data_IF_322344824158
#
_entry.id   IF_322344824158
#
_cell.length_a   1.000
_cell.length_b   1.000
_cell.length_c   1.000
_cell.angle_alpha   90.00
_cell.angle_beta   90.00
_cell.angle_gamma   90.00
#
_symmetry.space_group_name_H-M   'P 1'
#
loop_
_entity.id
_entity.type
_entity.pdbx_description
1 polymer ?
#
# COMPACT_ATOMS: atom_id res chain seq x y z
N UNK A 1 1.33 8.98 17.64
CA UNK A 1 1.43 8.54 16.32
C UNK A 1 1.29 9.76 15.49
N UNK A 2 2.74 10.32 14.54
CA UNK A 2 2.23 11.44 13.88
C UNK A 2 2.42 10.94 12.28
N UNK A 3 1.56 11.63 11.40
CA UNK A 3 1.92 11.76 10.05
C UNK A 3 0.77 12.99 9.48
N UNK A 4 1.36 13.33 7.91
CA UNK A 4 0.40 14.29 7.55
C UNK A 4 -0.83 14.24 7.33
N UNK A 5 -1.15 12.60 7.34
CA UNK A 5 -2.69 13.03 7.12
C UNK A 5 -3.08 11.19 7.91
N UNK A 6 -4.00 11.28 8.87
CA UNK A 6 -4.79 10.19 9.43
C UNK A 6 -5.97 9.93 9.18
N UNK A 7 -6.48 8.59 9.62
CA UNK A 7 -7.92 8.30 9.34
C UNK A 7 -8.35 8.40 7.60
N UNK A 8 -7.58 8.90 6.90
CA UNK A 8 -7.72 8.19 5.06
C UNK A 8 -7.50 7.02 4.67
N UNK A 9 -7.63 6.93 3.41
CA UNK A 9 -7.91 5.55 2.47
C UNK A 9 -6.57 4.87 2.27
N UNK A 10 -5.48 5.87 2.49
CA UNK A 10 -4.05 5.69 2.04
C UNK A 10 -3.64 4.61 2.62
N UNK A 11 -2.72 4.44 2.08
CA UNK A 11 -2.25 2.47 2.61
C UNK A 11 -1.35 2.90 4.22
N UNK A 12 -0.54 4.35 4.16
CA UNK A 12 -0.04 5.11 5.71
C UNK A 12 -1.06 4.53 6.69
N UNK A 13 -1.88 5.28 6.23
CA UNK A 13 -3.12 5.70 7.60
C UNK A 13 -3.68 4.75 8.07
N UNK A 14 -4.07 3.94 6.95
CA UNK A 14 -4.63 2.22 7.16
C UNK A 14 -3.74 1.71 8.17
N UNK A 15 -2.09 1.51 7.71
CA UNK A 15 -1.37 1.15 8.56
C UNK A 15 -1.32 1.58 9.93
N UNK A 16 -1.63 2.70 10.13
CA UNK A 16 -1.14 3.48 11.70
C UNK A 16 -2.80 2.99 12.28
N UNK A 17 -3.64 2.74 11.51
CA UNK A 17 -5.09 2.29 12.07
C UNK A 17 -4.74 1.24 12.81
N UNK A 18 -3.75 0.20 12.44
CA UNK A 18 -4.27 -1.39 12.74
C UNK A 18 -2.32 -0.90 13.69
N UNK A 19 -1.61 -0.03 13.32
CA UNK A 19 -0.76 -0.17 14.64
C UNK A 19 -1.88 0.21 15.71
N UNK A 20 -2.64 0.98 15.95
CA UNK A 20 -3.23 2.22 16.82
C UNK A 20 -4.04 0.83 17.94
N UNK A 21 -4.85 0.26 16.88
CA UNK A 21 -5.38 -0.54 17.23
C UNK A 21 -4.96 -2.18 18.23
N UNK A 22 -3.92 -2.39 18.03
CA UNK A 22 -2.61 -3.28 18.61
C UNK A 22 -1.84 -2.59 19.91
N UNK A 23 -1.76 -1.29 19.89
CA UNK A 23 -1.47 -1.29 20.85
C UNK A 23 -1.97 -0.69 21.77
N UNK A 24 -3.30 0.29 21.73
CA UNK A 24 -4.35 -0.13 22.54
C UNK A 24 -4.85 -1.32 23.28
N UNK A 25 -4.51 -2.48 22.53
CA UNK A 25 -5.13 -3.62 23.31
C UNK A 25 -3.91 -4.06 24.13
N UNK A 26 -2.59 -3.57 23.73
CA UNK A 26 -1.68 -3.86 24.45
C UNK A 26 -1.66 -2.96 25.71
N UNK A 27 -2.33 -1.95 26.51
CA UNK A 27 -2.79 -1.37 27.08
C UNK A 27 -2.08 0.39 27.03
N UNK A 28 -1.75 0.55 25.63
CA UNK A 28 -1.31 1.70 25.49
C UNK A 28 -2.75 3.15 25.50
N UNK A 29 -2.14 4.26 25.69
CA UNK A 29 -2.83 5.43 25.45
C UNK A 29 -2.35 5.88 24.26
N UNK A 30 -2.80 5.48 23.09
CA UNK A 30 -2.52 6.19 21.59
C UNK A 30 -2.92 8.09 21.05
N UNK A 31 -2.40 8.48 21.01
CA UNK A 31 -2.44 9.29 20.50
C UNK A 31 -2.26 9.55 18.49
N UNK A 32 -3.25 10.04 18.10
CA UNK A 32 -3.05 10.70 16.59
C UNK A 32 -2.80 11.89 16.40
N UNK A 33 -1.56 12.53 16.10
CA UNK A 33 -1.07 13.94 15.54
C UNK A 33 -1.22 13.84 13.83
N UNK A 34 -2.09 14.83 13.18
CA UNK A 34 -1.70 15.44 11.95
C UNK A 34 -2.00 17.08 11.45
N UNK A 35 -2.58 17.22 10.35
CA UNK A 35 -2.58 18.67 9.89
C UNK A 35 -3.73 18.87 9.89
N UNK A 36 -4.98 17.97 9.76
CA UNK A 36 -6.11 18.69 9.60
C UNK A 36 -7.17 17.35 10.89
N UNK A 37 -7.83 18.38 11.22
CA UNK A 37 -8.86 17.45 12.27
C UNK A 37 -9.86 16.86 11.32
N UNK A 38 -9.73 15.71 11.97
CA UNK A 38 -10.76 14.67 11.80
C UNK A 38 -11.24 13.94 12.78
N UNK A 39 -12.11 12.43 12.87
CA UNK A 39 -12.38 12.21 13.88
C UNK A 39 -11.36 11.14 14.33
N UNK A 40 -10.41 10.94 13.89
CA UNK A 40 -9.35 9.90 14.13
C UNK A 40 -8.25 10.69 14.71
N UNK A 41 -7.93 12.25 14.57
CA UNK A 41 -7.12 13.04 14.76
C UNK A 41 -7.75 13.42 16.33
N UNK A 42 -6.45 13.45 17.35
CA UNK A 42 -6.91 13.78 18.57
C UNK A 42 -5.37 15.21 19.08
N UNK A 43 -5.08 15.58 18.13
CA UNK A 43 -4.35 16.76 18.62
C UNK A 43 -4.02 17.18 16.57
N UNK A 44 -4.20 18.25 16.24
CA UNK A 44 -3.85 19.30 14.94
C UNK A 44 -2.55 19.95 15.00
N UNK A 45 -1.97 19.50 14.43
CA UNK A 45 -0.10 20.49 14.40
C UNK A 45 -0.34 21.13 12.64
N UNK A 46 -0.58 22.26 12.85
CA UNK A 46 -1.06 23.09 11.36
C UNK A 46 0.25 22.48 10.65
N UNK A 47 1.17 22.92 10.77
CA UNK A 47 2.79 22.39 10.06
C UNK A 47 2.70 21.20 9.23
N UNK A 48 1.92 20.26 10.15
CA UNK A 48 1.45 18.69 9.13
C UNK A 48 0.58 18.92 7.64
N UNK A 49 -0.12 19.93 7.98
CA UNK A 49 -1.07 20.03 6.62
C UNK A 49 -0.13 19.83 5.52
N UNK A 50 0.16 19.03 4.39
CA UNK A 50 0.99 19.08 3.33
C UNK A 50 -0.09 19.68 2.20
N UNK A 51 -0.69 20.29 2.35
CA UNK A 51 -1.74 20.91 1.67
C UNK A 51 -1.64 22.19 1.74
N UNK A 52 -1.34 22.95 2.73
CA UNK A 52 -0.44 24.48 2.94
C UNK A 52 -0.18 24.78 2.34
N UNK A 53 -0.35 26.25 2.08
CA UNK A 53 0.24 26.88 1.19
C UNK A 53 1.67 27.13 0.80
N UNK A 54 2.13 27.66 2.53
CA UNK A 54 3.70 27.22 2.47
C UNK A 54 4.18 25.98 2.26
N UNK A 55 3.98 24.77 2.75
CA UNK A 55 4.79 23.25 2.28
C UNK A 55 4.38 23.85 1.13
N UNK A 56 3.53 23.71 0.47
CA UNK A 56 3.41 23.31 -1.72
C UNK A 56 4.57 24.50 -2.00
N UNK A 57 4.77 25.70 -1.70
CA UNK A 57 5.64 26.62 -1.82
C UNK A 57 7.30 26.18 -1.58
N UNK A 58 7.29 25.76 -0.49
CA UNK A 58 8.40 25.01 -0.12
C UNK A 58 8.83 23.51 -1.11
N UNK A 59 8.09 22.69 -1.02
CA UNK A 59 8.13 21.38 -2.06
C UNK A 59 8.74 21.81 -3.39
N UNK A 60 7.99 22.99 -4.10
CA UNK A 60 8.58 23.49 -5.02
C UNK A 60 9.71 24.00 -5.03
N UNK A 61 9.76 24.78 -4.11
CA UNK A 61 11.22 25.24 -4.53
C UNK A 61 12.54 24.00 -4.26
N UNK A 62 12.29 23.41 -2.98
CA UNK A 62 13.17 22.12 -2.68
C UNK A 62 13.80 21.46 -4.01
N UNK A 63 12.64 20.99 -4.70
CA UNK A 63 12.40 19.91 -5.73
C UNK A 63 12.13 20.19 -7.28
N UNK A 64 11.64 21.40 -7.53
CA UNK A 64 12.05 21.69 -8.82
C UNK A 64 12.37 22.61 -9.45
N UNK A 65 12.30 23.69 -8.59
CA UNK A 65 13.29 24.83 -8.96
C UNK A 65 12.93 26.26 -7.86
N UNK A 66 14.47 27.09 -7.73
CA UNK A 66 14.44 27.62 -6.99
C UNK A 66 14.00 29.37 -7.29
N UNK A 67 12.50 29.58 -6.85
CA UNK A 67 12.00 30.84 -7.73
C UNK A 67 11.41 31.77 -6.75
N UNK A 68 10.79 31.41 -5.51
CA UNK A 68 10.45 31.99 -4.82
C UNK A 68 11.23 32.76 -3.68
N UNK A 69 12.40 32.37 -3.47
CA UNK A 69 13.48 32.55 -2.65
C UNK A 69 14.86 32.79 -3.47
N UNK A 70 15.41 34.34 -3.20
CA UNK A 70 16.82 35.38 -3.58
C UNK A 70 17.62 34.01 -4.17
N UNK A 71 18.05 33.30 -3.08
CA UNK A 71 19.26 32.77 -2.80
C UNK A 71 19.01 31.09 -2.03
N UNK A 72 19.96 30.10 -1.80
CA UNK A 72 19.55 29.05 -0.70
C UNK A 72 19.57 29.35 0.59
N UNK A 73 20.17 30.51 0.93
CA UNK A 73 20.17 31.17 2.47
C UNK A 73 18.66 31.85 2.76
N UNK A 74 18.07 32.43 2.05
CA UNK A 74 16.84 32.94 2.22
C UNK A 74 16.23 31.63 2.46
N UNK A 75 16.27 30.15 1.61
CA UNK A 75 15.58 28.74 1.65
C UNK A 75 15.56 28.78 3.16
N UNK A 76 16.61 28.36 3.38
CA UNK A 76 17.56 27.94 4.51
C UNK A 76 17.09 29.00 5.79
N UNK A 77 16.94 30.08 5.66
CA UNK A 77 16.39 30.90 7.05
C UNK A 77 14.55 30.52 7.30
N UNK A 78 14.18 30.56 6.05
CA UNK A 78 12.26 30.40 5.94
C UNK A 78 12.36 28.92 6.33
N UNK A 79 12.93 27.95 6.25
CA UNK A 79 13.13 26.73 7.06
C UNK A 79 13.35 26.28 8.38
N UNK A 80 14.18 27.21 8.57
CA UNK A 80 14.64 27.61 9.91
C UNK A 80 13.54 27.81 10.56
N UNK A 81 13.22 29.12 10.15
CA UNK A 81 12.01 29.73 11.17
C UNK A 81 11.09 29.43 11.15
N UNK A 82 10.74 28.74 10.15
CA UNK A 82 9.07 27.55 10.24
C UNK A 82 9.99 26.72 11.50
N UNK A 83 10.51 25.97 11.80
CA UNK A 83 10.90 24.97 12.26
C UNK A 83 11.31 24.93 13.42
N UNK A 84 11.04 25.93 13.75
CA UNK A 84 11.40 26.89 15.61
C UNK A 84 9.81 26.50 16.10
N UNK A 85 8.76 27.17 15.26
CA UNK A 85 7.15 27.71 15.19
C UNK A 85 6.57 25.69 15.37
N UNK A 86 7.07 24.64 15.13
CA UNK A 86 7.25 23.69 14.70
C UNK A 86 7.52 22.90 15.98
N UNK A 87 8.60 23.07 16.29
CA UNK A 87 8.76 22.54 17.55
C UNK A 87 8.36 23.15 18.77
N UNK A 88 8.20 24.47 18.73
CA UNK A 88 7.48 24.79 19.84
C UNK A 88 5.79 24.19 20.22
N UNK A 89 5.24 23.67 18.71
CA UNK A 89 4.11 22.92 18.94
C UNK A 89 4.03 21.29 18.97
N UNK A 90 5.21 20.89 18.76
CA UNK A 90 5.70 19.73 19.29
C UNK A 90 5.35 19.18 20.80
N UNK A 91 6.87 20.23 21.22
CA UNK A 91 6.79 20.20 22.54
C UNK A 91 5.67 20.43 23.37
N UNK A 92 4.90 21.03 22.76
CA UNK A 92 3.50 21.72 23.66
C UNK A 92 2.68 20.42 23.27
N UNK A 93 2.71 19.58 22.93
CA UNK A 93 1.53 18.11 22.65
C UNK A 93 2.26 17.06 23.54
N UNK A 94 3.56 16.85 23.36
CA UNK A 94 4.52 16.11 23.91
C UNK A 94 4.03 16.42 25.52
N UNK A 95 4.64 17.82 25.99
CA UNK A 95 4.16 17.66 27.70
C UNK A 95 2.61 17.97 28.06
N UNK A 96 1.57 18.49 27.26
CA UNK A 96 0.45 18.29 27.38
C UNK A 96 -0.29 16.81 27.23
N UNK A 97 0.20 15.74 26.47
CA UNK A 97 -0.39 14.90 26.10
C UNK A 97 0.54 14.00 27.07
N UNK A 98 1.63 13.80 27.99
CA UNK A 98 2.30 13.53 28.62
C UNK A 98 2.83 11.98 27.85
N UNK A 99 3.89 12.59 26.42
CA UNK A 99 3.93 11.33 25.64
C UNK A 99 5.70 10.62 25.83
N UNK A 100 5.30 9.63 26.26
CA UNK A 100 6.37 8.30 26.59
C UNK A 100 7.45 8.16 24.91
N UNK A 101 6.51 8.18 24.23
CA UNK A 101 7.33 7.43 22.80
C UNK A 101 6.28 7.91 21.53
N UNK A 102 6.97 8.22 20.92
CA UNK A 102 6.58 9.03 19.58
C UNK A 102 6.70 8.51 18.37
N UNK A 103 5.71 7.86 17.00
CA UNK A 103 5.96 7.03 16.20
C UNK A 103 5.77 7.74 14.74
N UNK A 104 6.99 8.59 14.38
CA UNK A 104 6.38 9.46 13.01
C UNK A 104 6.33 8.25 12.09
N UNK A 105 5.12 8.15 10.88
CA UNK A 105 4.95 7.47 9.96
C UNK A 105 5.44 8.58 8.79
N UNK A 106 6.47 8.09 7.98
CA UNK A 106 6.82 8.91 7.02
C UNK A 106 8.02 10.27 6.84
N UNK A 107 7.23 10.59 8.18
CA UNK A 107 7.91 12.30 8.44
C UNK A 107 9.02 12.38 7.92
N UNK A 108 10.23 11.05 8.92
CA UNK A 108 11.65 11.02 8.49
C UNK A 108 11.96 10.35 7.46
N UNK A 109 11.63 10.18 6.18
CA UNK A 109 11.54 9.39 5.01
C UNK A 109 11.47 10.08 3.55
N UNK A 110 10.84 10.98 3.53
CA UNK A 110 10.54 11.50 2.04
C UNK A 110 10.75 12.72 1.91
N UNK A 111 11.05 13.53 2.85
CA UNK A 111 11.65 14.66 2.76
C UNK A 111 10.55 15.78 1.96
N UNK A 112 9.37 15.41 2.49
CA UNK A 112 8.16 16.08 2.30
C UNK A 112 7.90 17.48 2.57
N UNK A 113 8.24 17.62 3.88
CA UNK A 113 8.11 18.82 4.90
C UNK A 113 9.59 18.90 5.92
N UNK A 114 10.14 19.64 5.04
CA UNK A 114 11.83 19.68 5.71
C UNK A 114 11.57 20.41 7.31
N UNK A 115 10.87 21.50 7.29
CA UNK A 115 10.72 22.11 8.50
C UNK A 115 9.93 21.29 9.89
N UNK A 116 9.13 20.36 9.36
CA UNK A 116 8.26 19.18 10.28
C UNK A 116 9.38 18.60 10.44
N UNK A 117 10.31 17.96 9.85
CA UNK A 117 11.50 17.15 10.05
C UNK A 117 12.34 17.58 10.82
N UNK A 118 12.72 18.96 11.05
CA UNK A 118 13.06 20.02 12.01
C UNK A 118 12.95 20.07 13.15
N UNK A 119 11.92 20.80 13.10
CA UNK A 119 11.34 20.80 14.09
C UNK A 119 10.78 19.57 15.11
N UNK A 120 10.21 18.60 14.85
CA UNK A 120 10.40 17.52 15.24
C UNK A 120 11.57 16.65 16.25
N UNK A 121 12.38 16.56 14.81
CA UNK A 121 13.25 15.93 15.58
C UNK A 121 14.33 17.02 17.04
N UNK A 122 14.23 18.19 16.51
CA UNK A 122 14.42 19.64 17.77
C UNK A 122 13.84 18.97 19.07
N UNK A 123 12.41 18.37 18.95
CA UNK A 123 11.56 18.53 19.76
C UNK A 123 11.71 16.96 20.45
N UNK A 124 12.09 16.38 20.12
CA UNK A 124 12.48 14.76 20.27
C UNK A 124 13.78 14.81 21.66
N UNK A 125 15.02 15.44 20.56
CA UNK A 125 15.94 15.57 21.64
C UNK A 125 15.72 16.75 22.66
N UNK A 126 14.89 17.84 22.40
CA UNK A 126 14.81 18.51 24.17
C UNK A 126 13.98 18.26 24.97
N UNK A 127 13.02 17.17 24.46
CA UNK A 127 12.22 16.10 25.66
C UNK A 127 12.61 15.10 25.83
N UNK A 128 13.74 14.64 25.33
CA UNK A 128 14.48 12.86 25.17
C UNK A 128 13.43 11.68 25.27
N UNK A 129 12.25 12.60 24.65
CA UNK A 129 11.84 11.27 24.07
C UNK A 129 12.08 10.12 23.48
N UNK A 130 11.50 8.80 23.49
CA UNK A 130 11.95 8.11 22.33
C UNK A 130 11.27 7.99 21.55
N UNK A 131 11.83 7.48 20.11
CA UNK A 131 11.08 7.83 18.99
C UNK A 131 11.26 6.52 17.74
N UNK A 132 10.21 5.97 17.88
CA UNK A 132 10.34 5.11 16.63
C UNK A 132 9.57 5.42 15.36
N UNK A 133 10.55 5.58 14.86
CA UNK A 133 10.98 6.23 12.65
C UNK A 133 10.26 5.17 11.91
N UNK A 134 8.47 5.03 11.64
CA UNK A 134 8.51 3.80 10.49
C UNK A 134 8.23 4.38 9.44
N UNK A 135 9.21 3.81 8.65
CA UNK A 135 9.64 4.31 6.95
C UNK A 135 8.87 3.20 6.41
N UNK A 136 7.70 3.97 5.39
CA UNK A 136 7.08 2.94 4.53
C UNK A 136 7.61 2.91 2.91
N UNK A 137 8.45 4.01 3.07
CA UNK A 137 8.84 4.52 1.44
C UNK A 137 10.10 5.81 1.95
N UNK A 138 10.95 5.32 1.37
CA UNK A 138 11.92 6.80 1.62
C UNK A 138 12.04 7.74 0.27
N UNK A 139 13.08 8.92 0.26
CA UNK A 139 13.01 10.25 -0.49
C UNK A 139 13.50 9.42 -1.81
N UNK A 140 14.88 8.28 -1.91
CA UNK A 140 15.53 8.27 -2.96
C UNK A 140 14.50 7.18 -3.74
N UNK A 141 13.10 6.68 -3.61
CA UNK A 141 12.31 5.95 -4.20
C UNK A 141 11.46 6.76 -4.75
N UNK A 142 11.69 7.64 -4.83
CA UNK A 142 10.51 8.98 -4.90
C UNK A 142 11.37 9.59 -5.94
N UNK A 143 11.15 9.62 -7.75
CA UNK A 143 11.76 10.62 -8.14
C UNK A 143 11.22 12.53 -8.15
N UNK A 144 10.69 12.70 -7.52
CA UNK A 144 10.13 13.95 -6.71
C UNK A 144 10.93 14.10 -5.83
N UNK A 145 11.54 13.46 -5.26
CA UNK A 145 12.51 14.07 -3.84
C UNK A 145 14.26 13.70 -3.96
N UNK A 146 13.83 12.86 -4.63
CA UNK A 146 15.39 12.00 -5.23
C UNK A 146 16.45 13.18 -5.81
N UNK A 147 16.21 14.39 -6.10
CA UNK A 147 16.69 14.97 -6.88
C UNK A 147 16.45 16.47 -6.55
N UNK A 148 16.95 16.92 -5.34
CA UNK A 148 16.78 18.39 -4.80
C UNK A 148 17.03 19.61 -5.58
N UNK A 149 16.67 20.82 -5.91
CA UNK A 149 17.09 22.04 -6.77
C UNK A 149 18.01 22.05 -5.97
N UNK A 150 18.56 22.77 -4.46
CA UNK A 150 19.36 23.36 -3.86
C UNK A 150 20.64 21.95 -3.00
N UNK A 151 21.41 22.54 -2.38
CA UNK A 151 22.73 21.85 -1.34
C UNK A 151 22.06 21.72 -0.15
N UNK A 152 21.42 22.92 0.65
CA UNK A 152 21.52 22.44 1.71
C UNK A 152 19.81 22.06 1.81
N UNK A 153 19.62 20.79 0.52
CA UNK A 153 18.17 19.99 0.71
C UNK A 153 18.73 18.77 0.75
N UNK A 154 19.80 18.78 0.09
CA UNK A 154 20.85 17.74 0.14
C UNK A 154 20.91 17.23 2.01
N UNK A 155 21.87 18.64 2.22
CA UNK A 155 22.49 18.72 3.58
C UNK A 155 21.25 17.91 4.37
N UNK A 156 20.02 18.49 4.66
CA UNK A 156 18.79 18.26 5.33
C UNK A 156 18.39 16.47 5.04
N UNK A 157 18.42 16.14 3.80
CA UNK A 157 18.26 14.89 3.24
C UNK A 157 19.23 13.75 4.04
N UNK A 158 20.10 14.18 3.79
CA UNK A 158 21.61 13.50 4.69
C UNK A 158 21.51 13.32 6.56
N UNK A 159 20.92 14.23 6.57
CA UNK A 159 21.07 14.26 7.75
C UNK A 159 19.88 14.08 8.82
N UNK A 160 18.74 14.22 8.32
CA UNK A 160 17.09 14.07 8.63
C UNK A 160 16.09 13.15 8.02
N UNK A 161 16.79 12.56 6.98
CA UNK A 161 15.99 11.79 6.53
C UNK A 161 16.85 9.86 6.46
N UNK A 162 16.80 9.04 7.16
CA UNK A 162 16.06 9.80 8.30
C UNK A 162 17.25 10.00 9.62
N UNK A 163 16.93 10.56 10.57
CA UNK A 163 17.97 11.07 11.94
C UNK A 163 18.33 10.03 12.36
N UNK A 164 19.68 9.79 13.23
CA UNK A 164 20.48 9.36 13.72
C UNK A 164 20.41 9.79 15.20
N UNK A 165 20.44 8.60 16.18
CA UNK A 165 20.97 9.14 17.42
C UNK A 165 20.03 8.31 18.63
N UNK A 166 20.69 8.58 19.77
CA UNK A 166 20.29 8.10 20.81
C UNK A 166 18.60 7.57 21.01
N UNK A 167 18.27 8.64 20.61
CA UNK A 167 16.29 8.73 20.86
C UNK A 167 15.68 8.03 19.89
N UNK A 168 16.20 7.93 18.33
CA UNK A 168 15.92 7.57 17.61
C UNK A 168 16.03 5.54 17.29
N UNK A 169 15.04 4.92 16.98
CA UNK A 169 14.76 3.60 16.40
C UNK A 169 14.32 3.83 15.30
N UNK A 170 14.21 2.72 14.25
CA UNK A 170 14.07 2.59 13.17
C UNK A 170 13.26 1.24 12.83
N UNK A 171 12.14 1.50 11.93
CA UNK A 171 11.57 0.03 11.58
C UNK A 171 11.18 0.84 10.35
N UNK A 172 11.03 -0.45 9.31
CA UNK A 172 10.94 -0.41 7.91
C UNK A 172 10.04 -1.56 7.53
N UNK A 173 9.58 -1.28 6.08
CA UNK A 173 7.94 -2.45 6.49
C UNK A 173 8.82 -4.01 5.22
N UNK A 174 9.55 -3.79 5.08
CA UNK A 174 10.21 -4.84 4.28
C UNK A 174 11.59 -4.67 4.44
N UNK A 175 12.79 -6.20 4.28
CA UNK A 175 14.06 -6.42 3.90
C UNK A 175 14.36 -5.32 3.22
N UNK A 176 13.98 -5.49 2.12
CA UNK A 176 15.34 -4.94 1.14
C UNK A 176 15.02 -3.42 1.46
N UNK A 177 13.80 -2.96 2.01
CA UNK A 177 14.28 -1.35 2.58
C UNK A 177 15.07 -1.64 3.73
N UNK A 178 15.29 -2.55 4.88
CA UNK A 178 15.67 -1.99 5.88
C UNK A 178 17.60 -2.54 5.38
N UNK A 179 17.71 -3.75 3.88
CA UNK A 179 19.65 -3.34 3.44
C UNK A 179 19.74 -2.20 2.87
N UNK A 180 18.94 -1.71 1.52
CA UNK A 180 18.85 -0.10 1.21
C UNK A 180 19.46 0.62 2.52
N UNK A 181 18.52 0.63 3.74
CA UNK A 181 18.87 1.29 4.95
C UNK A 181 19.98 1.47 5.37
N UNK A 182 20.70 0.01 5.39
CA UNK A 182 21.84 -0.39 6.23
C UNK A 182 22.68 0.40 5.24
N UNK A 183 22.84 0.26 3.96
CA UNK A 183 23.97 0.13 2.82
C UNK A 183 24.33 1.70 2.78
N UNK A 184 23.28 2.48 2.64
CA UNK A 184 23.30 3.95 2.31
C UNK A 184 23.06 4.80 3.63
N UNK A 185 22.87 4.55 4.80
CA UNK A 185 23.20 5.36 6.10
C UNK A 185 23.95 4.74 7.29
N UNK A 186 24.46 3.52 6.79
CA UNK A 186 25.06 2.70 8.01
C UNK A 186 23.76 2.82 9.04
N UNK A 187 22.42 2.64 8.97
CA UNK A 187 21.34 2.89 10.33
C UNK A 187 20.78 1.52 10.18
N UNK A 188 20.80 0.88 11.85
CA UNK A 188 20.22 -0.36 11.83
C UNK A 188 18.64 -0.27 11.89
N UNK A 189 17.93 -1.17 11.45
CA UNK A 189 16.22 -1.38 11.57
C UNK A 189 15.48 -2.47 12.01
N UNK A 190 13.96 -2.60 12.27
CA UNK A 190 13.76 -3.69 12.10
C UNK A 190 12.31 -3.61 11.24
N UNK A 191 12.40 -4.64 10.89
CA UNK A 191 11.49 -5.11 9.69
C UNK A 191 10.22 -5.48 10.62
N UNK A 192 8.73 -4.56 10.12
CA UNK A 192 7.57 -5.11 10.54
C UNK A 192 6.97 -4.47 9.38
N UNK A 193 6.22 -5.84 9.33
CA UNK A 193 6.00 -5.99 7.77
C UNK A 193 3.87 -5.57 7.72
N UNK A 194 3.74 -4.99 6.71
CA UNK A 194 1.88 -4.58 6.70
C UNK A 194 1.41 -5.70 7.06
N UNK A 195 0.57 -5.82 7.96
CA UNK A 195 -0.61 -6.87 8.34
C UNK A 195 -2.05 -7.08 7.96
N UNK A 196 -2.64 -7.99 8.86
CA UNK A 196 -4.64 -7.78 8.43
C UNK A 196 -5.02 -8.59 9.50
N UNK A 197 -6.61 -7.61 10.12
CA UNK A 197 -7.31 -8.38 10.81
C UNK A 197 -7.88 -9.75 10.49
N UNK A 198 -7.06 -10.58 10.58
CA UNK A 198 -7.84 -11.92 10.94
C UNK A 198 -8.71 -12.40 11.42
N UNK A 199 -8.88 -11.43 12.73
CA UNK A 199 -9.66 -12.31 13.60
C UNK A 199 -11.04 -11.33 13.37
N UNK A 200 -11.64 -10.67 11.92
CA UNK A 200 -12.67 -9.87 11.89
C UNK A 200 -13.63 -11.07 11.36
N UNK A 201 -14.85 -10.77 11.24
CA UNK A 201 -15.69 -11.81 10.36
C UNK A 201 -15.09 -11.49 8.81
N UNK A 202 -15.37 -13.04 8.35
CA UNK A 202 -15.01 -13.38 7.29
C UNK A 202 -16.20 -13.03 6.27
N UNK A 203 -15.32 -12.30 5.17
CA UNK A 203 -16.25 -11.84 3.61
C UNK A 203 -16.82 -12.72 3.23
N UNK A 204 -18.23 -12.86 3.06
CA UNK A 204 -19.27 -13.76 2.67
C UNK A 204 -20.43 -12.82 1.73
N UNK A 205 -21.09 -13.85 1.05
CA UNK A 205 -22.09 -13.07 0.33
C UNK A 205 -23.05 -13.61 1.34
N UNK A 206 -23.86 -12.31 1.47
CA UNK A 206 -24.66 -11.75 2.59
C UNK A 206 -26.24 -11.04 1.26
N UNK A 207 -27.41 -10.61 2.38
CA UNK A 207 -28.74 -10.16 1.89
C UNK A 207 -28.34 -8.86 0.98
N UNK A 208 -26.90 -7.79 1.34
CA UNK A 208 -26.88 -6.71 0.06
C UNK A 208 -26.05 -6.86 -0.94
N UNK A 209 -25.04 -8.25 -0.79
CA UNK A 209 -24.31 -7.96 -1.70
C UNK A 209 -24.94 -9.35 -2.70
N UNK A 210 -25.68 -10.09 -2.38
CA UNK A 210 -26.04 -11.42 -3.16
C UNK A 210 -26.72 -11.35 -4.25
N UNK A 211 -27.20 -9.91 -4.73
CA UNK A 211 -27.14 -9.30 -6.30
C UNK A 211 -26.65 -8.78 -7.16
N UNK A 212 -24.98 -8.81 -6.62
CA UNK A 212 -24.05 -8.32 -6.99
C UNK A 212 -23.23 -8.33 -8.71
N UNK A 213 -23.61 -9.67 -9.04
CA UNK A 213 -23.26 -10.13 -10.52
C UNK A 213 -24.53 -9.59 -11.23
N UNK A 214 -25.73 -9.92 -10.55
CA UNK A 214 -27.06 -9.14 -11.89
C UNK A 214 -26.87 -7.49 -11.68
N UNK A 215 -26.37 -7.23 -10.68
CA UNK A 215 -26.13 -5.56 -10.78
C UNK A 215 -25.07 -4.82 -11.35
N UNK A 216 -24.13 -5.63 -11.50
CA UNK A 216 -23.31 -5.26 -12.20
C UNK A 216 -23.08 -5.95 -13.96
N UNK A 217 -24.12 -6.75 -14.17
CA UNK A 217 -24.16 -7.37 -15.43
C UNK A 217 -23.37 -8.16 -15.61
N UNK A 218 -22.63 -8.99 -14.49
CA UNK A 218 -21.51 -10.32 -14.22
C UNK A 218 -22.38 -11.47 -14.88
N UNK A 219 -21.61 -12.14 -16.03
CA UNK A 219 -22.22 -13.06 -16.50
C UNK A 219 -22.01 -14.25 -15.31
N UNK A 220 -23.51 -15.44 -15.56
CA UNK A 220 -23.18 -16.47 -14.16
C UNK A 220 -22.89 -17.58 -15.02
N UNK A 221 -22.68 -17.89 -16.02
CA UNK A 221 -21.51 -18.86 -16.87
C UNK A 221 -20.30 -18.42 -17.01
N UNK A 222 -19.33 -17.56 -16.63
CA UNK A 222 -18.12 -17.20 -16.21
C UNK A 222 -17.26 -17.43 -14.61
N UNK A 223 -15.95 -17.88 -15.26
CA UNK A 223 -15.32 -17.58 -14.28
C UNK A 223 -14.94 -16.19 -14.16
N UNK A 224 -15.24 -15.43 -12.71
CA UNK A 224 -14.94 -14.10 -12.33
C UNK A 224 -13.13 -13.93 -12.01
N UNK A 225 -12.59 -13.06 -12.34
CA UNK A 225 -11.07 -13.04 -12.29
C UNK A 225 -10.86 -11.85 -11.58
N UNK A 226 -10.89 -11.47 -10.98
CA UNK A 226 -10.56 -10.18 -9.75
C UNK A 226 -9.38 -9.44 -10.04
N UNK A 227 -9.19 -7.79 -10.40
CA UNK A 227 -8.33 -7.32 -10.06
C UNK A 227 -9.15 -6.06 -9.37
N UNK A 228 -8.28 -6.07 -8.14
CA UNK A 228 -8.66 -5.32 -6.84
C UNK A 228 -7.91 -4.01 -6.63
N UNK A 229 -6.96 -4.12 -7.62
CA UNK A 229 -5.38 -2.56 -7.13
C UNK A 229 -6.44 -1.67 -7.76
N UNK A 230 -5.72 -0.49 -7.66
CA UNK A 230 -5.96 1.01 -8.32
C UNK A 230 -5.55 0.68 -9.60
N UNK A 231 -6.34 1.64 -10.80
CA UNK A 231 -5.42 1.63 -12.14
C UNK A 231 -4.53 2.33 -12.33
N UNK A 232 -2.77 1.58 -12.12
CA UNK A 232 -2.00 2.59 -12.34
C UNK A 232 -0.86 1.99 -13.36
N UNK A 233 0.06 2.47 -14.22
CA UNK A 233 1.33 1.57 -14.56
C UNK A 233 1.97 0.38 -13.94
N UNK A 234 2.53 0.81 -12.17
CA UNK A 234 3.07 -0.17 -11.30
C UNK A 234 2.00 -1.36 -11.13
N UNK A 235 1.24 -1.20 -11.46
CA UNK A 235 0.40 -2.84 -11.26
C UNK A 235 0.48 -3.40 -12.26
N UNK A 236 0.74 -3.37 -13.04
CA UNK A 236 1.09 -4.72 -14.14
C UNK A 236 -0.22 -5.25 -14.70
N UNK A 237 -1.62 -4.36 -14.88
CA UNK A 237 -2.73 -5.18 -15.21
C UNK A 237 -2.85 -5.48 -16.18
N UNK A 238 -2.16 -5.01 -17.42
CA UNK A 238 -1.97 -6.06 -19.02
C UNK A 238 -1.68 -7.21 -18.71
N UNK A 239 -0.90 -7.38 -17.59
CA UNK A 239 -0.46 -8.72 -17.24
C UNK A 239 -1.59 -9.75 -16.92
N UNK A 240 -3.02 -9.34 -16.41
CA UNK A 240 -3.92 -9.66 -16.50
C UNK A 240 -4.97 -9.63 -17.15
N UNK A 241 -4.66 -8.97 -18.16
CA UNK A 241 -5.47 -9.39 -19.54
C UNK A 241 -4.68 -10.04 -20.16
N UNK A 242 -3.88 -10.42 -20.40
CA UNK A 242 -3.03 -11.55 -20.79
C UNK A 242 -3.11 -12.87 -20.32
N UNK A 243 -2.94 -12.77 -18.89
CA UNK A 243 -3.80 -14.16 -18.51
C UNK A 243 -4.66 -14.48 -18.78
N UNK A 244 -5.92 -13.71 -18.34
CA UNK A 244 -7.35 -14.15 -18.73
C UNK A 244 -7.32 -14.49 -20.39
N UNK A 245 -6.96 -13.77 -21.37
CA UNK A 245 -7.22 -14.52 -22.82
C UNK A 245 -6.28 -15.75 -22.93
N UNK A 246 -5.01 -16.09 -22.32
CA UNK A 246 -4.50 -17.61 -22.28
C UNK A 246 -5.30 -18.16 -21.55
N UNK A 247 -5.82 -17.97 -20.61
CA UNK A 247 -7.35 -18.51 -19.65
C UNK A 247 -8.21 -19.20 -20.46
N UNK A 248 -8.82 -17.48 -21.22
CA UNK A 248 -9.92 -17.93 -22.20
C UNK A 248 -9.58 -19.30 -23.55
N UNK A 249 -8.44 -18.97 -23.90
CA UNK A 249 -7.64 -19.85 -25.27
C UNK A 249 -7.80 -21.43 -24.52
N UNK A 250 -7.37 -21.82 -23.68
CA UNK A 250 -7.45 -23.00 -23.01
C UNK A 250 -8.36 -23.01 -22.18
N UNK A 251 -9.71 -22.53 -21.93
CA UNK A 251 -10.90 -22.95 -21.44
C UNK A 251 -11.60 -23.39 -22.75
N UNK A 252 -12.17 -23.11 -23.65
CA UNK A 252 -12.15 -23.13 -24.69
C UNK A 252 -12.27 -24.96 -25.56
N UNK A 253 -10.97 -25.45 -25.30
CA UNK A 253 -10.58 -26.67 -25.60
C UNK A 253 -11.45 -27.70 -23.96
N UNK A 254 -11.91 -27.09 -23.11
CA UNK A 254 -12.72 -28.26 -22.19
C UNK A 254 -14.19 -28.29 -22.63
N UNK A 255 -14.93 -29.28 -23.08
CA UNK A 255 -16.79 -29.50 -23.41
C UNK A 255 -17.19 -29.69 -22.79
N UNK A 256 -16.77 -29.62 -21.45
CA UNK A 256 -18.01 -30.45 -20.44
C UNK A 256 -18.00 -29.76 -19.10
N UNK A 257 -18.03 -27.94 -19.00
CA UNK A 257 -18.12 -27.70 -17.92
C UNK A 257 -19.16 -26.38 -17.78
N UNK A 258 -19.84 -26.16 -16.65
CA UNK A 258 -21.23 -25.27 -16.42
C UNK A 258 -20.45 -23.73 -17.04
N UNK A 259 -19.18 -23.50 -17.04
CA UNK A 259 -18.10 -22.40 -17.05
C UNK A 259 -17.27 -22.29 -17.90
N UNK A 260 -17.89 -22.14 -18.79
CA UNK A 260 -16.25 -22.52 -19.97
C UNK A 260 -15.72 -21.06 -20.99
N UNK A 261 -16.07 -19.91 -19.89
CA UNK A 261 -14.86 -18.73 -20.05
C UNK A 261 -14.91 -17.91 -18.85
N UNK A 262 -14.00 -17.02 -19.09
CA UNK A 262 -13.49 -15.70 -18.02
C UNK A 262 -13.56 -14.32 -18.09
N UNK A 263 -14.22 -13.56 -16.98
CA UNK A 263 -14.24 -12.57 -17.57
C UNK A 263 -13.14 -11.77 -16.16
N UNK A 264 -12.70 -10.79 -16.73
CA UNK A 264 -11.79 -9.77 -15.98
C UNK A 264 -12.95 -8.74 -15.52
N UNK A 265 -12.46 -8.66 -13.88
CA UNK A 265 -13.34 -7.69 -13.54
C UNK A 265 -12.64 -6.99 -12.52
N UNK A 266 -12.55 -5.19 -13.06
CA UNK A 266 -11.69 -4.07 -12.25
C UNK A 266 -12.89 -3.32 -11.52
N UNK A 267 -11.89 -3.71 -10.09
CA UNK A 267 -12.76 -2.68 -8.89
C UNK A 267 -11.98 -1.73 -8.47
N UNK A 268 -11.12 -1.72 -8.64
CA UNK A 268 -10.24 -0.40 -7.83
C UNK A 268 -10.12 1.15 -9.02
N UNK A 269 -9.69 1.80 -8.22
CA UNK A 269 -10.31 3.06 -8.59
C UNK A 269 -8.82 3.45 -10.22
N UNK A 270 -9.40 4.53 -10.65
CA UNK A 270 -8.75 4.86 -11.50
C UNK A 270 -8.01 5.55 -11.34
N UNK A 271 -6.98 6.12 -11.46
CA UNK A 271 -6.23 7.12 -11.28
C UNK A 271 -5.19 7.20 -12.24
N UNK A 272 -5.10 6.85 -13.39
CA UNK A 272 -4.26 6.71 -14.61
C UNK A 272 -4.96 6.96 -15.93
N UNK A 273 -5.66 8.08 -16.03
CA UNK A 273 -7.03 8.00 -17.53
C UNK A 273 -6.19 7.49 -18.74
N UNK A 274 -5.23 7.61 -19.04
CA UNK A 274 -4.15 7.26 -20.19
C UNK A 274 -3.90 5.73 -20.25
N UNK A 275 -3.63 5.28 -18.76
CA UNK A 275 -3.07 3.88 -18.92
C UNK A 275 -4.59 3.07 -18.79
N UNK A 276 -5.36 3.33 -18.10
CA UNK A 276 -7.02 2.79 -18.79
C UNK A 276 -7.02 2.73 -19.93
N UNK A 277 -7.16 3.55 -20.15
CA UNK A 277 -7.72 3.64 -21.88
C UNK A 277 -6.71 2.62 -22.91
N UNK A 278 -5.30 2.73 -22.96
CA UNK A 278 -4.33 2.16 -22.94
C UNK A 278 -5.15 0.70 -22.47
N UNK A 279 -5.21 0.14 -21.54
CA UNK A 279 -5.62 -1.00 -21.01
C UNK A 279 -7.13 -2.09 -21.62
N UNK A 280 -8.42 -0.83 -21.91
CA UNK A 280 -9.02 -0.81 -22.65
C UNK A 280 -9.29 -1.19 -23.63
N UNK A 281 -8.26 -0.76 -24.93
CA UNK A 281 -8.04 -1.04 -26.00
C UNK A 281 -7.78 -2.25 -25.79
N UNK A 282 -6.31 -2.63 -25.17
CA UNK A 282 -5.71 -3.85 -25.54
C UNK A 282 -6.40 -5.00 -25.25
N UNK A 283 -7.58 -4.79 -23.49
CA UNK A 283 -8.31 -5.88 -24.15
C UNK A 283 -9.37 -6.45 -24.86
N UNK A 284 -9.54 -5.30 -25.52
CA UNK A 284 -10.80 -5.30 -26.69
C UNK A 284 -9.75 -5.74 -28.11
N UNK A 285 -8.56 -5.51 -28.23
CA UNK A 285 -7.57 -6.36 -29.01
C UNK A 285 -7.73 -7.77 -28.74
N UNK A 286 -7.06 -8.20 -27.63
CA UNK A 286 -7.54 -9.58 -27.35
C UNK A 286 -8.41 -9.98 -27.33
N UNK A 287 -9.77 -10.01 -27.38
CA UNK A 287 -11.16 -9.93 -27.17
C UNK A 287 -11.29 -10.47 -25.78
N UNK A 288 -10.37 -9.97 -24.91
CA UNK A 288 -10.97 -9.92 -23.33
C UNK A 288 -12.06 -8.95 -22.61
N UNK A 289 -12.92 -9.57 -21.97
CA UNK A 289 -14.46 -9.33 -21.54
C UNK A 289 -13.85 -8.69 -20.20
N UNK A 290 -13.38 -7.18 -20.16
CA UNK A 290 -13.09 -6.44 -19.00
C UNK A 290 -14.93 -5.63 -18.72
N UNK A 291 -15.60 -6.04 -17.73
CA UNK A 291 -16.32 -5.32 -16.45
C UNK A 291 -15.39 -4.28 -15.72
N UNK A 292 -16.06 -3.17 -15.90
CA UNK A 292 -14.97 -2.26 -15.01
C UNK A 292 -16.58 -1.82 -14.04
N UNK A 293 -16.20 -1.98 -12.53
CA UNK A 293 -17.35 -2.02 -11.48
C UNK A 293 -16.64 -0.94 -10.48
N UNK A 294 -15.69 -0.31 -11.20
CA UNK A 294 -14.93 1.10 -10.21
C UNK A 294 -15.66 1.97 -9.60
N UNK A 295 -17.13 2.28 -10.17
CA UNK A 295 -17.67 3.55 -10.02
C UNK A 295 -18.82 2.99 -8.95
N UNK A 296 -18.94 1.04 -8.96
CA UNK A 296 -19.89 1.07 -7.88
C UNK A 296 -19.35 0.19 -6.69
N UNK A 297 -18.10 0.65 -6.66
CA UNK A 297 -17.25 -0.12 -5.55
C UNK A 297 -16.48 1.50 -4.69
N UNK A 298 -16.89 1.38 -3.17
CA UNK A 298 -16.32 2.15 -2.08
C UNK A 298 -15.92 1.71 -1.32
N UNK A 299 -15.26 2.73 -0.33
CA UNK A 299 -14.48 2.48 1.11
C UNK A 299 -15.81 1.03 2.21
N UNK A 300 -17.02 1.87 1.54
CA UNK A 300 -17.74 1.42 2.68
C UNK A 300 -19.26 1.35 2.12
N UNK A 301 -20.25 0.61 2.25
CA UNK A 301 -21.50 0.25 1.43
C UNK A 301 -22.34 1.39 1.78
N UNK A 302 -23.03 1.62 0.30
CA UNK A 302 -24.18 3.10 0.63
C UNK A 302 -24.91 2.91 -0.49
N UNK A 303 -25.71 4.42 -0.77
CA UNK A 303 -26.37 4.66 -1.97
C UNK A 303 -25.93 5.74 -3.38
N UNK A 304 -25.96 5.38 -4.04
CA UNK A 304 -25.78 7.24 -5.04
C UNK A 304 -26.61 6.62 -5.89
N UNK A 305 -27.32 7.97 -6.47
CA UNK A 305 -28.19 7.60 -7.05
C UNK A 305 -29.12 6.81 -7.75
N UNK A 306 -29.60 6.28 -6.85
CA UNK A 306 -31.01 4.92 -6.53
C UNK A 306 -30.19 3.42 -6.72
N UNK A 307 -28.56 3.65 -6.84
CA UNK A 307 -27.49 2.11 -7.75
C UNK A 307 -27.29 2.18 -5.70
N UNK A 308 -27.04 0.86 -5.97
CA UNK A 308 -26.03 0.30 -4.31
C UNK A 308 -24.46 0.55 -4.99
N UNK A 309 -23.76 1.14 -3.88
CA UNK A 309 -22.10 0.95 -3.77
C UNK A 309 -21.72 -0.05 -2.91
N UNK A 310 -20.99 -0.88 -3.74
CA UNK A 310 -20.52 -2.09 -2.76
C UNK A 310 -19.38 -1.26 -1.95
N UNK A 311 -18.70 -2.07 -1.14
CA UNK A 311 -17.70 -2.38 -0.75
C UNK A 311 -16.88 -3.33 -1.36
N UNK A 312 -15.13 -3.25 -1.63
CA UNK A 312 -14.59 -3.91 -2.11
C UNK A 312 -14.42 -5.16 -1.35
N UNK A 313 -14.74 -5.40 -0.49
CA UNK A 313 -15.55 -6.38 0.53
C UNK A 313 -16.24 -7.43 0.02
N UNK A 314 -17.34 -6.93 -0.42
CA UNK A 314 -18.68 -7.48 -1.08
C UNK A 314 -17.87 -8.16 -2.39
N UNK A 315 -17.01 -7.43 -3.08
CA UNK A 315 -16.51 -8.47 -4.39
C UNK A 315 -16.07 -9.58 -4.77
N UNK A 316 -14.77 -9.36 -3.13
CA UNK A 316 -14.09 -10.62 -3.01
C UNK A 316 -14.86 -12.37 -3.27
N UNK A 317 -15.97 -12.16 -2.25
CA UNK A 317 -16.95 -13.24 -1.81
C UNK A 317 -17.56 -14.31 -3.46
N UNK A 318 -17.21 -13.19 -4.84
CA UNK A 318 -18.34 -13.67 -5.85
C UNK A 318 -16.93 -14.09 -7.08
N UNK A 319 -15.73 -13.70 -6.21
CA UNK A 319 -14.53 -14.10 -7.30
C UNK A 319 -14.13 -15.59 -7.52
N UNK A 320 -13.99 -16.32 -7.91
CA UNK A 320 -12.94 -17.59 -8.60
C UNK A 320 -11.79 -17.55 -8.39
N UNK A 321 -10.86 -16.16 -8.74
CA UNK A 321 -9.61 -16.28 -9.17
C UNK A 321 -9.21 -14.49 -8.88
N UNK A 322 -8.09 -14.35 -8.20
CA UNK A 322 -7.55 -12.73 -7.93
C UNK A 322 -6.78 -12.91 -8.56
N UNK A 323 -5.98 -11.43 -9.37
CA UNK A 323 -5.13 -11.60 -10.15
C UNK A 323 -3.88 -10.44 -9.48
N UNK A 324 -2.83 -10.45 -8.54
CA UNK A 324 -2.15 -9.14 -8.05
C UNK A 324 -0.54 -9.49 -9.02
N UNK A 325 -0.40 -8.65 -10.46
CA UNK A 325 0.24 -8.68 -10.92
C UNK A 325 1.08 -7.48 -11.06
N UNK A 326 1.07 -6.97 -9.72
CA UNK A 326 1.88 -5.59 -9.82
C UNK A 326 2.83 -5.75 -9.46
N UNK A 327 3.97 -4.52 -10.47
CA UNK A 327 5.53 -4.75 -10.54
C UNK A 327 6.50 -4.97 -9.93
N UNK A 328 5.96 -3.49 -9.01
CA UNK A 328 6.29 -2.90 -7.58
C UNK A 328 5.41 -2.97 -6.26
N UNK A 329 5.48 -2.64 -5.59
CA UNK A 329 4.92 -2.34 -4.39
C UNK A 329 5.73 -2.51 -3.09
N UNK A 330 5.86 -1.48 -2.26
CA UNK A 330 6.27 -1.56 -0.62
C UNK A 330 5.92 -2.86 0.41
N UNK A 331 4.55 -3.32 -0.13
CA UNK A 331 4.68 -4.40 0.74
C UNK A 331 3.43 -5.61 -0.16
N UNK A 332 1.90 -5.44 -0.15
CA UNK A 332 1.11 -5.95 -0.79
C UNK A 332 -0.14 -6.21 0.15
N UNK A 333 -0.56 -4.91 0.53
CA UNK A 333 -2.39 -4.87 1.06
C UNK A 333 -3.11 -5.50 0.44
N UNK A 334 -3.49 -5.91 -0.71
CA UNK A 334 -4.20 -6.44 -1.54
C UNK A 334 -4.08 -7.65 -1.87
N UNK A 335 -2.64 -8.55 -1.59
CA UNK A 335 -1.96 -10.03 -1.57
C UNK A 335 -2.91 -10.64 -0.37
N UNK A 336 -2.56 -9.62 0.92
CA UNK A 336 -3.17 -9.57 2.06
C UNK A 336 -4.60 -9.84 2.03
N UNK A 337 -5.26 -9.22 1.36
CA UNK A 337 -7.20 -9.15 1.13
C UNK A 337 -7.50 -10.54 0.63
N UNK A 338 -6.51 -10.63 -0.56
CA UNK A 338 -6.67 -11.80 -1.14
C UNK A 338 -6.67 -13.06 -0.83
N UNK A 339 -5.89 -13.17 0.37
CA UNK A 339 -5.53 -13.94 1.41
C UNK A 339 -6.82 -14.53 2.46
N UNK A 340 -6.98 -13.40 3.00
CA UNK A 340 -8.33 -12.96 4.32
C UNK A 340 -9.35 -13.61 3.59
N UNK A 341 -9.61 -12.92 1.79
CA UNK A 341 -10.74 -13.89 1.50
C UNK A 341 -10.89 -15.28 1.28
N UNK A 342 -9.84 -15.92 1.41
CA UNK A 342 -9.75 -17.04 0.75
C UNK A 342 -9.79 -17.59 -0.94
N UNK A 343 -8.85 -16.66 -1.42
CA UNK A 343 -9.42 -16.84 -2.67
C UNK A 343 -7.73 -16.91 -3.58
N UNK A 344 -7.65 -18.38 -4.61
CA UNK A 344 -6.56 -18.35 -5.07
C UNK A 344 -5.92 -16.93 -6.03
N UNK A 345 -4.76 -17.00 -5.81
CA UNK A 345 -3.76 -15.61 -6.32
C UNK A 345 -3.07 -15.98 -7.38
N UNK A 346 -3.34 -15.16 -8.63
CA UNK A 346 -2.14 -14.99 -9.49
C UNK A 346 -1.40 -13.75 -9.78
N UNK A 347 0.10 -13.96 -8.92
CA UNK A 347 0.90 -13.21 -8.66
C UNK A 347 1.86 -12.91 -9.33
N UNK A 348 2.62 -11.66 -9.77
CA UNK A 348 3.54 -11.59 -10.40
C UNK A 348 4.57 -11.34 -9.20
N UNK A 349 5.76 -12.31 -9.91
CA UNK A 349 6.97 -12.06 -8.04
C UNK A 349 7.70 -10.49 -7.77
N UNK A 350 7.04 -9.74 -7.68
CA UNK A 350 8.01 -8.39 -7.54
C UNK A 350 9.19 -8.59 -6.42
N UNK A 351 10.28 -7.45 -6.65
CA UNK A 351 11.18 -7.60 -5.39
C UNK A 351 10.96 -7.81 -3.94
N UNK A 352 9.59 -7.14 -3.36
CA UNK A 352 9.41 -7.34 -2.57
C UNK A 352 8.68 -8.87 -2.07
N UNK A 353 7.97 -9.20 -2.85
CA UNK A 353 7.29 -10.31 -3.34
C UNK A 353 8.40 -11.67 -3.26
N UNK A 354 9.56 -11.38 -3.68
CA UNK A 354 10.53 -12.60 -3.65
C UNK A 354 11.55 -12.72 -2.80
N UNK A 355 11.76 -11.10 -2.01
CA UNK A 355 12.57 -11.49 -0.44
C UNK A 355 11.26 -11.49 0.89
N UNK A 356 10.26 -11.43 1.08
CA UNK A 356 9.51 -11.25 2.29
C UNK A 356 8.29 -12.24 2.33
N UNK A 357 7.86 -11.96 0.93
CA UNK A 357 6.49 -12.78 1.10
C UNK A 357 6.15 -14.17 0.86
N UNK A 358 7.19 -14.61 -0.68
CA UNK A 358 7.75 -15.97 -0.88
C UNK A 358 8.46 -16.71 -0.03
N UNK A 359 9.32 -16.15 0.60
CA UNK A 359 9.86 -17.24 1.60
C UNK A 359 8.97 -17.57 2.82
N UNK A 360 7.91 -17.28 3.04
CA UNK A 360 6.86 -17.54 3.88
C UNK A 360 5.89 -18.51 3.37
N UNK A 361 6.10 -19.04 2.39
CA UNK A 361 5.77 -20.23 1.63
C UNK A 361 4.32 -20.13 0.96
N UNK A 362 3.54 -18.74 0.82
CA UNK A 362 2.68 -19.02 0.59
C UNK A 362 2.41 -19.66 -1.05
N UNK A 363 1.57 -20.24 -1.08
CA UNK A 363 1.12 -20.56 -2.70
C UNK A 363 0.33 -20.27 -3.74
N UNK A 364 0.48 -19.50 -4.51
CA UNK A 364 0.29 -18.60 -5.49
C UNK A 364 0.30 -19.27 -7.19
N UNK A 365 -0.29 -19.09 -8.06
CA UNK A 365 -0.15 -19.08 -9.46
C UNK A 365 0.82 -17.91 -9.97
N UNK A 366 2.22 -18.42 -10.39
CA UNK A 366 3.16 -17.29 -10.60
C UNK A 366 3.08 -16.98 -12.12
N UNK A 367 2.98 -15.85 -12.28
CA UNK A 367 3.99 -14.47 -13.77
C UNK A 367 5.10 -14.51 -13.70
N UNK A 368 6.05 -15.37 -12.71
CA UNK A 368 7.63 -14.81 -13.20
C UNK A 368 7.91 -13.82 -12.13
N UNK A 369 8.92 -13.28 -12.85
CA UNK A 369 9.36 -12.24 -11.80
C UNK A 369 10.54 -11.56 -12.82
N UNK A 370 10.20 -11.28 -14.22
CA UNK A 370 10.98 -10.64 -15.11
C UNK A 370 10.21 -10.20 -15.98
N UNK A 371 10.23 -8.97 -16.61
CA UNK A 371 9.18 -8.57 -17.31
C UNK A 371 10.32 -7.72 -18.52
N UNK A 372 9.93 -7.17 -19.36
CA UNK A 372 10.44 -6.13 -20.84
C UNK A 372 9.07 -5.46 -20.72
N UNK A 373 9.55 -3.85 -20.93
CA UNK A 373 8.39 -3.34 -22.18
C UNK A 373 8.25 -3.09 -23.66
N UNK A 374 6.98 -2.85 -23.94
CA UNK A 374 6.88 -3.33 -25.41
C UNK A 374 7.32 -1.74 -25.92
N UNK A 375 6.48 -1.49 -27.26
CA UNK A 375 7.03 -0.17 -27.69
C UNK A 375 5.45 0.48 -27.06
N UNK A 376 4.58 0.15 -26.35
CA UNK A 376 3.54 0.98 -25.83
C UNK A 376 3.87 1.35 -24.71
N UNK A 377 4.82 0.41 -23.86
CA UNK A 377 4.80 0.67 -22.59
C UNK A 377 4.77 -0.41 -21.36
N UNK A 378 3.78 -1.04 -22.38
CA UNK A 378 3.25 -2.19 -21.22
C UNK A 378 4.41 -3.08 -20.81
N UNK A 379 4.36 -4.14 -19.57
CA UNK A 379 5.03 -5.04 -19.27
C UNK A 379 4.28 -6.26 -20.01
N UNK A 380 5.60 -7.20 -20.32
CA UNK A 380 5.46 -8.50 -21.19
C UNK A 380 6.24 -9.30 -20.26
N UNK A 381 5.80 -10.45 -20.54
CA UNK A 381 6.41 -11.60 -19.64
C UNK A 381 6.75 -12.82 -20.57
N UNK A 382 7.81 -13.90 -20.68
CA UNK A 382 7.28 -15.00 -21.85
C UNK A 382 6.62 -15.65 -21.82
N UNK A 383 5.98 -15.72 -22.94
CA UNK A 383 4.50 -16.45 -23.13
C UNK A 383 4.48 -17.70 -22.13
N UNK A 384 5.55 -18.68 -22.40
CA UNK A 384 5.45 -19.99 -21.43
C UNK A 384 4.77 -19.55 -20.17
N UNK A 385 5.50 -18.71 -19.52
CA UNK A 385 4.82 -18.46 -18.69
C UNK A 385 3.51 -18.27 -18.09
N UNK A 386 2.89 -17.56 -18.62
CA UNK A 386 1.53 -17.02 -19.04
C UNK A 386 0.75 -17.95 -19.39
N UNK A 387 1.17 -18.90 -20.39
CA UNK A 387 0.66 -20.14 -20.60
C UNK A 387 0.40 -21.42 -19.57
N UNK A 388 1.72 -21.60 -19.15
CA UNK A 388 1.76 -22.43 -17.89
C UNK A 388 0.89 -21.64 -16.07
N UNK A 389 0.71 -20.38 -16.11
CA UNK A 389 -0.14 -19.87 -15.25
C UNK A 389 -1.95 -20.30 -15.68
N UNK A 390 -2.25 -20.05 -16.82
CA UNK A 390 -3.67 -20.52 -17.02
C UNK A 390 -4.19 -22.07 -16.77
N UNK A 391 -2.92 -22.67 -17.49
CA UNK A 391 -3.19 -24.28 -17.13
C UNK A 391 -3.25 -24.51 -15.75
N UNK A 392 -2.48 -23.90 -14.99
CA UNK A 392 -2.02 -24.45 -13.31
C UNK A 392 -3.48 -24.06 -12.51
N UNK A 393 -4.15 -22.52 -13.39
CA UNK A 393 -5.57 -21.61 -12.38
C UNK A 393 -6.28 -23.11 -13.11
N UNK A 394 -6.41 -23.38 -14.26
CA UNK A 394 -7.79 -24.19 -14.89
C UNK A 394 -7.64 -25.85 -13.75
N UNK A 395 -6.17 -26.24 -13.29
CA UNK A 395 -6.15 -27.31 -12.97
C UNK A 395 -6.83 -26.70 -11.47
N UNK A 396 -6.52 -26.43 -10.97
CA UNK A 396 -6.47 -25.70 -9.44
C UNK A 396 -8.74 -25.41 -9.66
N UNK A 397 -8.92 -24.91 -10.32
CA UNK A 397 -10.45 -24.54 -10.52
C UNK A 397 -11.09 -26.16 -11.15
N UNK A 398 -10.68 -27.19 -11.08
CA UNK A 398 -10.90 -28.20 -11.46
C UNK A 398 -11.27 -29.19 -10.20
N UNK A 399 -10.87 -28.49 -8.91
CA UNK A 399 -10.63 -29.45 -8.13
C UNK A 399 -11.16 -28.42 -6.88
N UNK A 400 -12.58 -28.47 -5.97
CA UNK A 400 -12.95 -28.02 -5.09
C UNK A 400 -11.89 -28.32 -3.81
N UNK A 401 -11.49 -28.89 -3.75
CA UNK A 401 -10.32 -29.78 -2.33
C UNK A 401 -9.29 -28.88 -2.64
N UNK A 402 -8.42 -28.52 -3.73
CA UNK A 402 -7.66 -28.03 -4.29
C UNK A 402 -7.83 -26.97 -3.96
N UNK A 403 -8.43 -26.18 -4.01
CA UNK A 403 -8.66 -24.73 -4.05
C UNK A 403 -8.92 -24.58 -2.61
N UNK A 404 -9.54 -25.55 -1.66
CA UNK A 404 -9.87 -24.93 -0.05
C UNK A 404 -8.13 -25.14 0.26
N UNK A 405 -7.31 -26.54 0.19
CA UNK A 405 -6.00 -26.81 0.79
C UNK A 405 -5.27 -25.96 0.92
N UNK A 406 -4.64 -24.88 -0.86
CA UNK A 406 -4.31 -23.83 -1.29
C UNK A 406 -4.81 -22.63 0.13
N UNK A 407 -5.81 -22.20 -0.17
CA UNK A 407 -6.60 -20.99 0.20
C UNK A 407 -6.69 -21.53 1.95
N UNK A 408 -6.38 -22.38 2.80
CA UNK A 408 -6.49 -22.80 3.80
C UNK A 408 -4.91 -22.80 4.03
N UNK A 409 -3.95 -23.24 3.43
CA UNK A 409 -2.51 -23.09 3.88
C UNK A 409 -2.67 -21.81 3.27
N UNK A 410 -2.75 -20.77 2.44
CA UNK A 410 -1.84 -19.30 2.92
C UNK A 410 -2.53 -18.72 3.59
N UNK A 411 -3.95 -19.15 4.21
CA UNK A 411 -4.49 -18.08 5.21
C UNK A 411 -3.73 -18.60 6.92
N UNK A 412 -3.40 -19.42 6.79
CA UNK A 412 -2.58 -20.38 8.01
C UNK A 412 -1.32 -18.99 7.87
N UNK A 413 -0.68 -19.47 6.80
CA UNK A 413 0.56 -18.55 7.50
C UNK A 413 0.36 -17.53 7.46
N UNK A 414 -0.50 -16.14 6.65
CA UNK A 414 -0.90 -14.92 7.27
C UNK A 414 -1.48 -14.82 8.39
N UNK A 415 -2.28 -15.80 9.24
CA UNK A 415 -2.37 -15.90 10.38
C UNK A 415 -0.83 -15.65 11.23
N UNK A 416 0.13 -16.35 11.18
CA UNK A 416 1.22 -16.85 11.78
C UNK A 416 2.24 -15.41 11.72
N UNK A 417 2.07 -14.85 10.30
CA UNK A 417 2.90 -14.27 9.91
C UNK A 417 2.41 -12.48 9.79
N UNK A 418 1.37 -12.54 9.48
CA UNK A 418 0.80 -11.09 9.08
C UNK A 418 -0.31 -10.32 9.84
N UNK A 419 -0.43 -11.35 10.73
CA UNK A 419 -1.78 -11.28 11.57
C UNK A 419 -1.51 -9.53 12.66
N UNK A 420 -2.66 -9.29 13.93
CA UNK A 420 -2.75 -8.32 14.61
C UNK A 420 -2.04 -8.95 15.92
N UNK A 421 -1.74 -10.51 15.79
CA UNK A 421 -0.93 -11.22 17.40
C UNK A 421 0.14 -10.93 16.66
N UNK A 422 0.71 -11.07 15.01
CA UNK A 422 2.12 -11.15 14.71
C UNK A 422 2.63 -9.62 15.07
N UNK A 423 1.87 -8.94 14.75
CA UNK A 423 2.17 -7.24 15.34
C UNK A 423 2.60 -7.06 16.44
N UNK A 424 1.89 -7.41 17.45
CA UNK A 424 2.02 -7.06 18.65
C UNK A 424 3.61 -7.89 19.33
N UNK A 425 3.65 -8.70 18.58
CA UNK A 425 5.00 -9.05 18.86
C UNK A 425 5.92 -8.84 18.57
N UNK A 426 5.86 -7.74 17.36
CA UNK A 426 6.73 -7.21 16.83
C UNK A 426 6.86 -5.55 17.70
N UNK A 427 5.60 -4.92 17.64
CA UNK A 427 5.92 -4.22 19.22
C UNK A 427 5.96 -3.91 20.57
N UNK A 428 6.01 -5.57 21.06
CA UNK A 428 6.46 -5.45 22.06
C UNK A 428 8.08 -5.32 22.69
N UNK A 429 8.56 -6.21 21.34
CA UNK A 429 10.02 -6.01 21.00
C UNK A 429 10.74 -4.64 20.74
N UNK A 430 9.84 -4.07 20.20
CA UNK A 430 10.65 -2.14 19.75
C UNK A 430 10.40 -1.81 20.53
N UNK A 431 9.22 -1.78 21.58
CA UNK A 431 9.30 -0.91 22.78
C UNK A 431 9.73 -1.30 24.18
N UNK A 432 9.97 -2.70 24.62
CA UNK A 432 10.88 -2.80 25.70
C UNK A 432 12.73 -2.80 25.56
N UNK A 433 12.83 -2.42 24.22
CA UNK A 433 14.43 -2.61 23.80
C UNK A 433 14.68 -0.89 23.70
#
# INVERSE_FOLDING_TARGET
MVHFRVGETDGVSLEMDKWRAVLEKMGHSVFMWSGSANQHTNWVIPALNYQAEYNIRLVENCYNSLVDYPNEQELEHSIREYAVEVEGAFLKAISFQKIDLIIPNNIFSLGWNLPVAVGLASAIEKSNVLCVCHHHDFYWERKKYAHPTANLVYDYLRQLFPPDGDNFSHVVINKLAQEVLKNRRNISSSVVPNVFDFEQAQWKIDPYNSDLKAQLSIPEDAYIVLQATRIVERKGIELAIEFVYELNQQLADYESREKNRAVLIFAGQNEEADYYNRLMDFAKKKCVEVIDISSRVAHSRSQKNGKKIYSLWDVYPHADLVTYPSLLEGWGNQFIEAVFAKKPIIAYEYPVYKSDIAPLGFQTISLGGQHTRNSTGFAEIPINVIQKAAHDAIDLLKSHKAIKDVVHHNFEIAIEHLSYSSLEQHLKTLIDE
#
